data_IF_820542649637
#
_entry.id   IF_820542649637
#
_cell.length_a   1.000
_cell.length_b   1.000
_cell.length_c   1.000
_cell.angle_alpha   90.00
_cell.angle_beta   90.00
_cell.angle_gamma   90.00
#
_symmetry.space_group_name_H-M   'P 1'
#
loop_
_entity.id
_entity.type
_entity.pdbx_description
1 polymer ?
#
# COMPACT_ATOMS: atom_id res chain seq x y z
N UNK A 1 -1.29 7.64 21.30
CA UNK A 1 -1.14 8.49 20.24
C UNK A 1 -2.45 7.85 18.94
N UNK A 2 -2.55 8.61 18.50
CA UNK A 2 -3.85 8.90 17.52
C UNK A 2 -2.66 8.16 16.17
N UNK A 3 -3.13 7.33 15.54
CA UNK A 3 -2.95 6.50 14.37
C UNK A 3 -4.39 7.11 13.05
N UNK A 4 -3.53 7.61 12.35
CA UNK A 4 -3.75 7.40 11.01
C UNK A 4 -4.34 6.04 10.08
N UNK A 5 -4.83 5.29 9.98
CA UNK A 5 -4.33 3.84 8.95
C UNK A 5 -4.90 4.24 7.50
N UNK A 6 -4.23 4.03 6.71
CA UNK A 6 -4.61 3.90 5.48
C UNK A 6 -4.73 2.52 4.58
N UNK A 7 -4.97 2.28 3.13
CA UNK A 7 -4.17 0.97 2.89
C UNK A 7 -4.56 1.27 1.43
N UNK A 8 -4.02 0.34 0.35
CA UNK A 8 -4.32 0.05 -1.01
C UNK A 8 -5.34 -0.99 -1.58
N UNK A 9 -5.29 -2.14 -0.49
CA UNK A 9 -7.01 -2.65 -0.67
C UNK A 9 -7.69 -2.31 -1.22
N UNK A 10 -8.10 -1.32 -0.07
CA UNK A 10 -9.67 -0.68 -0.25
C UNK A 10 -10.49 -0.83 1.13
N UNK A 11 -11.75 -1.14 1.00
CA UNK A 11 -12.44 -1.22 2.51
C UNK A 11 -12.32 -2.73 2.95
N UNK A 12 -13.02 -3.05 4.13
CA UNK A 12 -12.79 -4.18 4.56
C UNK A 12 -13.61 -5.13 3.59
N UNK A 13 -12.80 -6.36 3.39
CA UNK A 13 -13.50 -6.85 2.21
C UNK A 13 -12.67 -8.78 2.94
N UNK A 14 -13.03 -9.64 2.12
CA UNK A 14 -12.79 -11.62 2.44
C UNK A 14 -12.00 -11.60 1.41
N UNK A 15 -11.82 -10.91 0.23
CA UNK A 15 -11.27 -11.01 -1.01
C UNK A 15 -10.08 -10.35 -0.98
N UNK A 16 -10.66 -8.55 -0.85
CA UNK A 16 -9.06 -7.72 -1.24
C UNK A 16 -8.74 -7.54 0.01
N UNK A 17 -9.08 -6.92 1.20
CA UNK A 17 -8.71 -6.23 2.43
C UNK A 17 -8.88 -7.42 3.18
N UNK A 18 -9.00 -9.11 3.85
CA UNK A 18 -9.24 -9.43 4.73
C UNK A 18 -8.51 -8.75 6.18
N UNK A 19 -7.56 -7.91 6.17
CA UNK A 19 -6.42 -7.52 7.26
C UNK A 19 -6.72 -6.41 7.86
N UNK A 20 -7.38 -5.17 7.06
CA UNK A 20 -7.44 -4.46 7.96
C UNK A 20 -8.07 -4.02 9.39
N UNK A 21 -9.27 -4.51 9.09
CA UNK A 21 -10.11 -4.76 10.04
C UNK A 21 -10.02 -5.40 11.62
N UNK A 22 -9.09 -6.69 11.24
CA UNK A 22 -8.71 -7.38 12.42
C UNK A 22 -7.31 -6.37 13.36
N UNK A 23 -6.71 -5.95 12.34
CA UNK A 23 -5.50 -4.74 12.29
C UNK A 23 -5.89 -3.81 13.31
N UNK A 24 -7.20 -2.98 12.77
CA UNK A 24 -7.38 -1.27 13.33
C UNK A 24 -7.83 -2.03 14.84
N UNK A 25 -8.68 -2.97 14.75
CA UNK A 25 -9.14 -4.00 16.35
C UNK A 25 -8.40 -3.97 17.26
N UNK A 26 -6.98 -4.49 16.47
CA UNK A 26 -6.02 -4.95 17.82
C UNK A 26 -4.71 -3.63 18.03
N UNK A 27 -4.97 -2.57 17.28
CA UNK A 27 -4.22 -0.96 17.47
C UNK A 27 -5.51 -0.54 18.66
N UNK A 28 -6.61 -0.37 18.61
CA UNK A 28 -7.69 0.06 19.05
C UNK A 28 -7.99 -1.02 20.38
N UNK A 29 -7.45 -1.90 20.75
CA UNK A 29 -7.50 -2.57 21.64
C UNK A 29 -6.36 -2.51 22.91
N UNK A 30 -5.32 -2.25 21.96
CA UNK A 30 -3.87 -1.53 22.84
C UNK A 30 -3.73 -0.44 23.28
N UNK A 31 -5.25 0.71 23.76
CA UNK A 31 -5.82 1.55 23.72
C UNK A 31 -4.74 3.18 22.11
N UNK A 32 -4.71 2.71 21.50
CA UNK A 32 -4.68 3.77 20.37
C UNK A 32 -5.90 4.29 19.47
N UNK A 33 -5.70 5.48 19.75
CA UNK A 33 -6.77 6.23 18.70
C UNK A 33 -6.80 6.19 17.52
N UNK A 34 -7.67 5.84 16.74
CA UNK A 34 -7.42 5.14 14.95
C UNK A 34 -8.10 6.07 14.37
N UNK A 35 -7.95 6.55 13.18
CA UNK A 35 -8.45 7.28 12.19
C UNK A 35 -7.86 6.07 10.88
N UNK A 36 -9.49 6.19 10.22
CA UNK A 36 -8.93 5.10 8.83
C UNK A 36 -9.50 5.92 7.75
N UNK A 37 -9.09 5.78 6.82
CA UNK A 37 -9.41 6.08 5.34
C UNK A 37 -8.72 5.85 4.13
N UNK A 38 -9.63 4.99 3.21
CA UNK A 38 -9.19 3.44 2.18
C UNK A 38 -9.78 4.30 1.27
N UNK A 39 -8.97 4.07 -0.24
CA UNK A 39 -9.68 4.34 -1.16
C UNK A 39 -10.57 3.37 -1.43
N UNK A 40 -11.85 3.80 -1.96
CA UNK A 40 -13.28 2.87 -2.69
C UNK A 40 -13.11 1.56 -3.44
N UNK A 41 -11.37 1.51 -3.98
CA UNK A 41 -11.43 0.15 -4.44
C UNK A 41 -9.78 -0.54 -4.77
N UNK A 42 -9.96 -1.10 -4.70
CA UNK A 42 -7.71 -1.41 -4.76
C UNK A 42 -7.31 -1.07 -5.45
N UNK A 43 -5.86 -0.42 -5.51
CA UNK A 43 -5.12 0.33 -5.83
C UNK A 43 -3.76 -0.49 -6.00
N UNK A 44 -3.70 -1.92 -6.08
CA UNK A 44 -2.35 -2.55 -6.26
C UNK A 44 -1.51 -2.25 -7.12
N UNK A 45 -0.13 -1.98 -7.40
CA UNK A 45 0.84 -1.50 -8.29
C UNK A 45 1.02 -0.02 -8.51
N UNK A 46 0.05 0.57 -8.02
CA UNK A 46 0.08 2.29 -7.77
C UNK A 46 1.05 3.34 -7.56
N UNK A 47 1.99 2.69 -6.77
CA UNK A 47 2.84 3.36 -6.28
C UNK A 47 2.62 4.73 -5.36
N UNK A 48 3.65 5.78 -5.40
CA UNK A 48 3.21 6.91 -4.79
C UNK A 48 2.96 8.32 -5.82
N UNK A 49 1.01 8.01 -6.41
CA UNK A 49 0.38 8.55 -7.09
C UNK A 49 -0.26 9.38 -6.60
N UNK A 50 -0.85 10.69 -7.25
CA UNK A 50 -2.08 11.54 -7.08
C UNK A 50 -2.69 11.42 -8.33
N UNK A 51 -3.77 11.35 -8.30
CA UNK A 51 -5.13 11.92 -9.99
C UNK A 51 -5.44 12.73 -9.74
N UNK A 52 -4.59 14.30 -9.90
CA UNK A 52 -4.71 15.79 -10.31
C UNK A 52 -5.79 16.11 -10.88
N UNK A 53 -6.41 15.54 -11.71
CA UNK A 53 -8.06 15.38 -12.18
C UNK A 53 -8.75 15.28 -11.93
N UNK A 54 -8.92 14.11 -10.76
CA UNK A 54 -9.70 13.07 -10.56
C UNK A 54 -10.53 13.89 -9.19
N UNK A 55 -11.74 14.29 -9.15
CA UNK A 55 -12.49 14.23 -7.76
C UNK A 55 -12.62 13.51 -7.00
N UNK A 56 -12.30 14.13 -5.68
CA UNK A 56 -12.15 13.28 -4.47
C UNK A 56 -13.45 13.05 -3.61
N UNK A 57 -14.10 11.90 -3.62
CA UNK A 57 -15.17 11.87 -2.45
C UNK A 57 -15.02 10.99 -1.24
N UNK A 58 -14.97 11.90 -0.22
CA UNK A 58 -14.99 10.95 1.19
C UNK A 58 -16.41 10.70 1.70
N UNK A 59 -16.31 9.41 2.03
CA UNK A 59 -18.11 8.91 2.78
C UNK A 59 -17.33 8.62 3.69
N UNK A 60 -18.37 9.07 4.72
CA UNK A 60 -18.20 8.46 6.13
C UNK A 60 -19.24 7.14 6.57
N UNK A 61 -18.57 5.93 6.77
CA UNK A 61 -19.07 4.50 6.80
C UNK A 61 -18.82 4.32 7.92
N UNK A 62 -20.10 4.07 9.02
CA UNK A 62 -20.03 3.16 9.97
C UNK A 62 -19.22 1.86 9.74
N UNK A 63 -18.26 1.66 10.95
CA UNK A 63 -17.30 0.58 10.58
C UNK A 63 -17.95 -1.12 10.69
N UNK A 64 -19.09 -0.95 11.40
CA UNK A 64 -19.94 -2.50 10.98
C UNK A 64 -20.94 -2.43 10.49
N UNK A 65 -20.92 -1.75 9.50
CA UNK A 65 -21.77 -1.03 8.25
C UNK A 65 -21.06 -1.90 6.80
N UNK A 66 -19.80 -2.54 7.01
CA UNK A 66 -18.87 -3.15 6.04
C UNK A 66 -19.38 -4.71 5.81
N UNK A 67 -19.50 -5.03 4.68
CA UNK A 67 -19.92 -6.49 4.26
C UNK A 67 -18.85 -7.22 3.68
N UNK A 68 -19.06 -8.71 3.80
CA UNK A 68 -17.54 -9.17 3.30
C UNK A 68 -16.85 -8.98 1.74
N UNK A 69 -17.97 -8.67 1.25
CA UNK A 69 -17.45 -8.18 -0.51
C UNK A 69 -16.94 -6.60 -0.55
N UNK A 70 -16.65 -5.99 0.71
CA UNK A 70 -15.96 -4.50 0.27
C UNK A 70 -17.22 -3.65 0.24
N UNK A 71 -18.02 -3.68 -0.27
CA UNK A 71 -19.45 -2.80 0.22
C UNK A 71 -19.62 -2.54 1.39
N UNK A 72 -20.39 -1.77 1.68
CA UNK A 72 -21.15 -1.14 3.18
C UNK A 72 -22.69 -1.05 2.74
N UNK A 73 -23.23 -0.61 3.75
CA UNK A 73 -25.13 -0.48 4.09
C UNK A 73 -24.64 1.15 3.97
N UNK A 74 -25.87 1.74 3.08
CA UNK A 74 -26.04 2.65 3.35
C UNK A 74 -26.54 3.08 4.59
N UNK A 75 -26.04 4.12 5.85
CA UNK A 75 -26.40 4.49 6.76
C UNK A 75 -27.42 5.78 6.27
N UNK A 76 -28.44 5.57 6.35
CA UNK A 76 -29.36 7.14 6.61
C UNK A 76 -29.96 7.32 8.23
N UNK A 77 -28.52 8.46 8.28
CA UNK A 77 -28.55 9.10 9.90
C UNK A 77 -30.05 9.66 9.16
N UNK A 78 -31.24 9.49 9.65
CA UNK A 78 -32.32 10.40 9.83
C UNK A 78 -31.91 12.16 10.61
N UNK A 79 -30.98 12.17 11.37
CA UNK A 79 -30.77 13.09 12.06
C UNK A 79 -29.28 13.86 12.30
N UNK A 80 -29.05 14.32 10.87
CA UNK A 80 -27.92 15.34 10.29
C UNK A 80 -26.61 15.68 11.67
N UNK A 81 -25.74 15.02 11.05
CA UNK A 81 -24.26 15.55 11.28
C UNK A 81 -23.44 15.63 12.31
N UNK A 82 -23.78 14.78 13.15
CA UNK A 82 -22.74 14.15 14.28
C UNK A 82 -22.24 12.63 14.30
N UNK A 83 -21.28 12.63 13.65
CA UNK A 83 -20.98 11.14 13.16
C UNK A 83 -20.78 10.71 14.85
N UNK A 84 -20.68 9.13 14.70
CA UNK A 84 -20.91 8.42 15.93
C UNK A 84 -19.54 7.97 16.36
N UNK A 85 -18.48 8.52 16.00
CA UNK A 85 -17.52 8.76 16.37
C UNK A 85 -15.99 7.31 15.73
N UNK A 86 -17.16 6.18 14.78
CA UNK A 86 -16.54 4.82 14.64
C UNK A 86 -16.60 5.00 13.35
N UNK A 87 -16.94 6.05 12.81
CA UNK A 87 -16.89 5.85 11.29
C UNK A 87 -15.46 5.87 10.93
N UNK A 88 -15.29 5.33 9.36
CA UNK A 88 -14.56 5.02 8.62
C UNK A 88 -14.57 5.92 7.54
N UNK A 89 -13.31 6.58 6.65
CA UNK A 89 -13.32 7.29 5.31
C UNK A 89 -13.54 6.41 4.48
N UNK A 90 -13.87 5.96 3.31
CA UNK A 90 -13.91 5.59 2.07
C UNK A 90 -14.17 6.59 1.13
N UNK A 91 -12.65 6.84 0.53
CA UNK A 91 -12.41 7.86 -0.62
C UNK A 91 -12.68 7.48 -1.83
N UNK A 92 -13.74 7.78 -2.72
CA UNK A 92 -13.67 7.93 -4.34
C UNK A 92 -12.87 7.70 -4.75
N UNK A 93 -12.38 7.94 -5.79
CA UNK A 93 -11.31 7.79 -6.47
C UNK A 93 -10.20 8.15 -6.45
N UNK A 94 -10.03 7.68 -4.39
CA UNK A 94 -8.79 7.86 -4.52
C UNK A 94 -7.60 6.95 -4.31
N UNK A 95 -6.43 7.66 -4.30
CA UNK A 95 -5.07 6.60 -4.28
C UNK A 95 -4.59 6.52 -2.57
N UNK A 96 -4.13 5.69 -2.16
CA UNK A 96 -3.05 5.77 -0.60
C UNK A 96 -2.48 7.07 -0.65
N UNK A 97 -1.97 7.61 -1.27
CA UNK A 97 -1.22 8.98 -1.14
C UNK A 97 -2.72 10.01 -0.89
N UNK A 98 -3.65 10.33 -1.44
CA UNK A 98 -4.67 11.47 -1.05
C UNK A 98 -5.47 11.06 -0.25
N UNK A 99 -5.66 9.44 0.62
CA UNK A 99 -6.00 9.56 1.86
C UNK A 99 -5.58 9.35 2.51
N UNK A 100 -3.97 9.47 2.91
CA UNK A 100 -2.85 9.64 3.50
C UNK A 100 -3.03 11.39 4.01
N UNK A 101 -3.15 12.33 2.65
CA UNK A 101 -2.86 13.55 2.58
C UNK A 101 -4.43 14.14 2.96
N UNK A 102 -5.67 13.37 2.79
CA UNK A 102 -6.96 13.89 3.27
C UNK A 102 -7.04 13.45 4.89
N UNK A 103 -6.35 12.43 5.34
CA UNK A 103 -6.62 11.92 6.24
C UNK A 103 -5.69 13.12 7.72
N UNK A 104 -4.83 13.83 7.18
CA UNK A 104 -3.46 13.99 7.74
C UNK A 104 -4.17 15.91 7.50
N UNK A 105 -4.85 16.29 6.90
CA UNK A 105 -5.18 17.68 7.02
C UNK A 105 -6.44 18.26 6.88
N UNK A 106 -7.69 17.39 6.39
CA UNK A 106 -9.13 17.61 6.10
C UNK A 106 -10.21 17.01 6.98
N UNK A 107 -9.73 15.24 7.32
CA UNK A 107 -10.78 14.28 7.46
C UNK A 107 -10.77 14.14 9.09
N UNK A 108 -9.99 14.47 10.01
CA UNK A 108 -10.19 14.29 11.26
C UNK A 108 -9.55 14.99 12.43
N UNK A 109 -9.69 16.50 11.44
CA UNK A 109 -9.33 17.64 12.21
C UNK A 109 -9.63 17.97 13.69
N UNK A 110 -10.79 17.02 13.95
CA UNK A 110 -11.58 17.51 15.46
C UNK A 110 -10.98 16.17 16.57
N UNK A 111 -10.50 15.59 15.55
CA UNK A 111 -10.10 14.20 16.59
C UNK A 111 -8.64 14.21 17.22
N UNK A 112 -8.11 15.70 16.69
CA UNK A 112 -6.67 15.65 17.38
C UNK A 112 -5.76 15.74 16.37
N UNK A 113 -4.28 15.63 16.76
CA UNK A 113 -3.04 15.53 15.60
C UNK A 113 -3.00 13.94 15.78
N UNK A 114 -2.39 13.50 14.62
CA UNK A 114 -2.15 12.38 14.23
C UNK A 114 -0.63 12.63 14.50
N UNK A 115 -0.39 11.64 15.40
CA UNK A 115 1.14 11.35 15.59
C UNK A 115 1.92 9.87 14.51
N UNK A 116 1.02 9.06 13.66
CA UNK A 116 1.77 8.41 13.38
C UNK A 116 1.18 8.21 11.83
N UNK A 117 1.09 7.73 10.86
CA UNK A 117 0.69 7.14 9.90
C UNK A 117 0.90 5.74 9.78
N UNK A 118 0.05 4.76 9.50
CA UNK A 118 0.26 3.46 9.47
C UNK A 118 -0.27 2.85 7.98
N UNK A 119 -0.02 2.59 6.94
CA UNK A 119 -0.34 2.32 5.78
C UNK A 119 0.07 0.31 5.65
N UNK A 120 -1.39 0.09 5.53
CA UNK A 120 -1.80 -1.41 5.47
C UNK A 120 -2.60 -1.60 6.63
N UNK A 121 -2.87 -3.46 6.65
CA UNK A 121 -1.66 -4.23 6.26
C UNK A 121 -2.39 -4.57 4.73
N UNK A 122 -1.14 -4.73 4.05
CA UNK A 122 -1.20 -5.17 2.88
C UNK A 122 -1.91 -6.74 2.76
N UNK A 123 -2.66 -6.84 1.43
CA UNK A 123 -3.10 -8.55 1.02
C UNK A 123 -2.16 -8.83 0.45
N UNK A 124 -0.72 -9.34 1.49
CA UNK A 124 0.61 -9.49 -0.11
C UNK A 124 1.93 -8.63 1.21
N UNK A 125 2.67 -9.63 0.37
CA UNK A 125 4.37 -9.05 0.69
C UNK A 125 4.41 -7.08 -0.24
N UNK A 126 5.35 -6.89 0.64
CA UNK A 126 5.76 -5.56 -0.08
C UNK A 126 7.48 -6.09 0.64
N UNK A 127 8.34 -6.71 -0.34
CA UNK A 127 9.58 -7.01 -0.07
C UNK A 127 9.98 -7.24 -1.08
N UNK A 128 11.55 -6.81 -1.44
CA UNK A 128 12.37 -5.85 -2.22
C UNK A 128 12.05 -5.29 -3.33
N UNK A 129 12.92 -4.30 -4.44
CA UNK A 129 12.80 -2.85 -4.57
C UNK A 129 11.74 -3.41 -5.37
N UNK A 130 11.49 -4.18 -6.47
CA UNK A 130 10.20 -3.79 -7.41
C UNK A 130 9.19 -3.80 -6.63
N UNK A 131 8.52 -4.90 -5.67
CA UNK A 131 7.32 -4.49 -4.95
C UNK A 131 7.11 -3.13 -4.33
N UNK A 132 8.49 -3.13 -3.01
CA UNK A 132 8.09 -1.71 -2.59
C UNK A 132 7.83 -0.46 -3.32
N UNK A 133 8.89 -0.66 -4.57
CA UNK A 133 8.55 0.74 -5.98
C UNK A 133 7.15 1.00 -6.20
N UNK A 134 6.53 -0.22 -7.02
CA UNK A 134 5.25 -0.23 -7.10
C UNK A 134 3.89 -0.22 -5.97
N UNK A 135 4.47 -0.47 -4.88
CA UNK A 135 3.79 -0.68 -3.65
C UNK A 135 2.78 0.35 -3.35
N UNK A 136 1.33 0.63 -3.84
CA UNK A 136 0.53 1.36 -2.59
C UNK A 136 0.30 1.99 -1.20
N UNK A 137 0.66 0.75 -1.07
CA UNK A 137 0.72 0.39 1.00
C UNK A 137 1.93 1.32 1.64
N UNK A 138 3.27 1.02 0.48
CA UNK A 138 4.29 1.79 0.69
C UNK A 138 4.25 3.06 0.13
N UNK A 139 3.55 3.54 -0.75
CA UNK A 139 3.43 4.55 -1.14
C UNK A 139 2.51 5.66 -0.20
N UNK A 140 1.46 5.00 0.48
CA UNK A 140 0.96 5.34 1.70
C UNK A 140 1.84 6.15 2.66
N UNK A 141 2.58 5.73 2.97
CA UNK A 141 3.36 5.78 4.02
C UNK A 141 4.78 6.87 3.59
N UNK A 142 5.51 6.89 2.43
CA UNK A 142 5.89 7.76 1.61
C UNK A 142 5.66 9.29 1.83
N UNK A 143 4.03 9.02 1.32
CA UNK A 143 3.22 10.38 1.33
C UNK A 143 3.10 11.23 2.52
N UNK A 144 2.56 10.07 3.80
CA UNK A 144 2.86 10.74 5.09
C UNK A 144 4.52 11.53 5.69
N UNK A 145 5.60 11.23 5.04
CA UNK A 145 6.98 11.11 5.33
C UNK A 145 7.02 12.58 4.80
N UNK A 146 7.07 12.97 3.36
CA UNK A 146 6.72 13.82 2.61
C UNK A 146 5.82 15.21 3.29
N UNK A 147 4.76 14.86 3.80
CA UNK A 147 3.85 15.76 4.85
C UNK A 147 4.67 16.10 6.19
N UNK A 148 5.91 15.40 6.74
CA UNK A 148 6.65 15.51 7.84
C UNK A 148 6.39 14.44 8.66
N UNK A 149 5.60 13.74 8.90
CA UNK A 149 5.01 12.50 9.45
C UNK A 149 5.60 11.26 9.16
N UNK A 150 6.28 10.39 11.49
CA UNK A 150 6.62 9.21 11.12
C UNK A 150 5.69 8.21 10.24
N UNK A 151 5.93 7.16 9.23
CA UNK A 151 5.24 6.62 8.98
C UNK A 151 5.58 4.73 8.65
N UNK A 152 4.58 3.96 8.99
CA UNK A 152 5.06 2.77 9.12
C UNK A 152 4.27 1.91 7.72
N UNK A 153 4.91 1.22 6.67
CA UNK A 153 4.37 0.48 5.94
C UNK A 153 4.34 -1.00 6.33
N UNK A 154 2.76 -1.23 6.50
CA UNK A 154 2.89 -2.93 6.89
C UNK A 154 2.04 -3.45 5.93
N UNK A 155 2.80 -5.06 5.40
CA UNK A 155 2.38 -5.80 5.02
C UNK A 155 2.14 -7.45 5.37
N UNK A 156 1.22 -7.67 5.20
CA UNK A 156 1.04 -9.13 5.53
C UNK A 156 1.10 -10.15 4.50
N UNK A 157 2.37 -11.30 4.49
CA UNK A 157 2.71 -12.16 3.19
C UNK A 157 2.25 -12.71 2.94
N UNK A 158 1.14 -13.02 2.67
CA UNK A 158 -0.05 -14.24 2.10
C UNK A 158 -0.74 -13.35 1.26
N UNK A 159 -1.25 -14.31 0.01
CA UNK A 159 -2.04 -13.80 -1.03
C UNK A 159 -3.52 -14.77 -0.71
N UNK A 160 -3.38 -15.97 -0.01
CA UNK A 160 -4.06 -16.74 0.42
C UNK A 160 -4.93 -16.36 1.75
N UNK A 161 -6.19 -17.37 1.72
CA UNK A 161 -6.99 -16.86 2.77
C UNK A 161 -6.30 -17.80 3.96
N UNK A 162 -6.41 -17.13 5.13
CA UNK A 162 -5.66 -17.30 6.78
C UNK A 162 -6.59 -17.35 7.29
N UNK A 163 -6.46 -18.44 8.40
CA UNK A 163 -7.17 -18.76 9.46
C UNK A 163 -7.44 -17.27 10.51
N UNK A 164 -8.57 -17.29 11.26
CA UNK A 164 -8.58 -15.68 11.93
C UNK A 164 -7.38 -15.58 12.86
N UNK A 165 -7.15 -17.19 13.86
CA UNK A 165 -6.36 -17.01 14.98
C UNK A 165 -4.91 -16.69 14.45
N UNK A 166 -4.56 -16.75 13.11
CA UNK A 166 -3.27 -16.05 12.55
C UNK A 166 -3.40 -14.93 12.13
N UNK A 167 -4.49 -14.30 11.35
CA UNK A 167 -4.43 -12.74 11.24
C UNK A 167 -4.71 -12.25 12.75
N UNK A 168 -5.18 -12.39 13.78
CA UNK A 168 -5.25 -12.15 15.14
C UNK A 168 -3.77 -12.04 15.72
N UNK A 169 -2.56 -13.23 15.47
CA UNK A 169 -1.60 -13.34 16.04
C UNK A 169 -0.83 -12.17 15.54
N UNK A 170 -0.65 -12.32 13.91
CA UNK A 170 0.06 -10.75 13.16
C UNK A 170 -0.40 -9.91 13.30
N UNK A 171 -1.79 -9.29 13.63
CA UNK A 171 -1.89 -8.11 14.07
C UNK A 171 -1.82 -7.78 15.49
N UNK A 172 -1.64 -8.30 16.92
CA UNK A 172 -0.61 -8.44 17.89
C UNK A 172 0.60 -7.89 17.75
N UNK A 173 1.28 -9.06 17.23
CA UNK A 173 2.86 -8.74 16.68
C UNK A 173 3.38 -7.58 16.29
N UNK A 174 2.39 -6.86 15.28
CA UNK A 174 2.58 -5.66 14.14
C UNK A 174 2.25 -4.74 15.37
N UNK A 175 1.43 -4.84 16.22
CA UNK A 175 1.02 -3.73 17.29
C UNK A 175 2.31 -3.53 18.15
N UNK A 176 3.12 -4.39 18.60
CA UNK A 176 3.57 -4.54 19.94
C UNK A 176 5.13 -3.66 18.57
N UNK A 177 5.47 -4.12 17.38
CA UNK A 177 6.29 -4.09 16.74
C UNK A 177 6.41 -2.36 16.52
N UNK A 178 5.41 -1.92 15.92
CA UNK A 178 4.77 -0.31 16.09
C UNK A 178 4.84 0.53 17.22
N UNK A 179 4.55 -0.33 18.22
CA UNK A 179 4.79 0.87 19.55
C UNK A 179 6.45 0.45 20.01
N UNK A 180 6.88 -0.45 19.99
CA UNK A 180 8.23 -0.55 19.82
C UNK A 180 9.10 0.71 19.01
N UNK A 181 9.29 0.59 17.17
CA UNK A 181 9.28 1.64 16.79
C UNK A 181 9.06 2.78 17.14
N UNK A 182 8.04 3.21 17.31
CA UNK A 182 7.00 4.48 17.99
C UNK A 182 8.20 5.51 19.27
N UNK A 183 8.47 4.41 20.01
CA UNK A 183 9.19 4.50 21.53
C UNK A 183 10.80 4.80 20.61
N UNK A 184 11.40 4.11 20.08
CA UNK A 184 12.91 3.93 19.50
C UNK A 184 13.07 4.24 18.16
N UNK A 185 12.18 5.13 17.70
CA UNK A 185 12.78 5.84 16.25
C UNK A 185 14.06 6.33 15.83
N UNK A 186 14.80 5.51 15.25
CA UNK A 186 16.25 6.18 14.76
C UNK A 186 15.84 7.35 14.09
N UNK A 187 16.42 8.54 14.17
CA UNK A 187 16.53 10.10 13.58
C UNK A 187 16.96 9.93 12.24
N UNK A 188 17.82 9.01 11.53
CA UNK A 188 17.88 8.75 10.39
C UNK A 188 16.61 8.13 9.50
N UNK A 189 15.91 7.56 10.38
CA UNK A 189 14.88 6.74 9.50
C UNK A 189 13.68 7.86 9.53
N UNK A 190 12.93 7.84 8.41
CA UNK A 190 12.25 8.44 7.60
C UNK A 190 10.64 7.80 7.75
N UNK A 191 10.66 6.36 7.71
CA UNK A 191 9.65 5.23 7.28
C UNK A 191 10.37 4.12 7.26
N UNK A 192 9.51 2.97 8.25
CA UNK A 192 9.70 1.72 8.39
C UNK A 192 8.95 0.72 7.21
N UNK A 193 9.29 -0.22 6.48
CA UNK A 193 8.34 -1.28 6.01
C UNK A 193 8.61 -2.44 6.57
N UNK A 194 7.48 -3.01 6.76
CA UNK A 194 7.33 -4.21 7.71
C UNK A 194 6.75 -5.28 6.96
N UNK A 195 7.25 -6.55 6.70
CA UNK A 195 6.60 -7.42 6.64
C UNK A 195 6.91 -8.85 7.51
N UNK A 196 5.11 -9.31 7.84
CA UNK A 196 4.99 -10.25 8.31
C UNK A 196 4.28 -11.17 7.95
N UNK A 197 5.09 -12.55 7.98
CA UNK A 197 4.81 -14.34 7.26
C UNK A 197 3.44 -14.34 8.14
N UNK A 198 2.40 -14.38 7.41
CA UNK A 198 0.87 -15.49 7.86
C UNK A 198 1.35 -16.98 8.39
N UNK A 199 1.44 -16.92 9.75
CA UNK A 199 1.91 -18.20 10.12
C UNK A 199 1.42 -18.14 11.87
N UNK A 200 1.03 -19.28 12.44
CA UNK A 200 0.41 -19.53 13.55
C UNK A 200 1.29 -19.38 14.67
N UNK A 201 2.21 -19.93 14.31
CA UNK A 201 3.77 -19.02 15.36
C UNK A 201 4.01 -18.19 15.29
N UNK A 202 3.54 -16.89 14.61
CA UNK A 202 4.14 -16.07 14.16
C UNK A 202 4.72 -14.77 15.14
N UNK A 203 4.26 -14.66 16.08
CA UNK A 203 4.24 -14.36 17.33
C UNK A 203 5.84 -14.51 18.68
N UNK A 204 6.10 -15.67 18.41
CA UNK A 204 7.37 -16.74 19.08
C UNK A 204 8.74 -16.12 17.79
N UNK A 205 8.26 -16.11 16.57
CA UNK A 205 9.31 -15.92 15.06
C UNK A 205 10.02 -14.26 16.02
N UNK A 206 11.42 -14.35 15.63
CA UNK A 206 12.27 -12.81 15.26
C UNK A 206 11.44 -12.22 14.68
N UNK A 207 11.81 -10.80 15.21
CA UNK A 207 11.86 -9.90 14.47
C UNK A 207 12.97 -8.94 13.82
N UNK A 208 13.51 -8.95 12.67
CA UNK A 208 14.85 -8.87 12.12
C UNK A 208 14.62 -7.39 11.33
N UNK A 209 16.07 -6.61 11.47
CA UNK A 209 16.08 -5.24 10.59
C UNK A 209 16.78 -6.00 9.66
N UNK A 210 16.25 -5.26 8.57
CA UNK A 210 16.72 -6.32 6.85
C UNK A 210 17.17 -4.56 6.16
N UNK A 211 17.73 -5.27 4.74
CA UNK A 211 17.82 -4.42 3.88
C UNK A 211 17.41 -4.60 2.73
N UNK A 212 16.73 -3.90 1.80
CA UNK A 212 15.84 -4.55 0.69
C UNK A 212 16.67 -5.07 -0.49
N UNK A 213 16.50 -6.05 -0.22
CA UNK A 213 16.83 -6.99 -1.82
C UNK A 213 16.87 -6.09 -3.08
N UNK A 214 17.87 -6.22 -3.88
CA UNK A 214 17.50 -5.44 -5.08
C UNK A 214 17.00 -6.41 -5.73
N UNK A 215 15.97 -6.21 -6.79
CA UNK A 215 15.95 -6.88 -7.72
C UNK A 215 15.55 -5.86 -9.18
N UNK A 216 15.86 -6.67 -10.06
CA UNK A 216 15.44 -5.61 -11.67
C UNK A 216 14.83 -6.72 -12.49
N UNK A 217 14.03 -6.12 -13.47
CA UNK A 217 13.00 -7.01 -14.44
C UNK A 217 14.44 -7.47 -15.79
N UNK A 218 14.17 -8.64 -15.72
CA UNK A 218 15.50 -9.59 -16.46
C UNK A 218 14.91 -9.75 -18.28
N UNK A 219 13.69 -10.46 -18.23
CA UNK A 219 13.14 -10.32 -19.69
C UNK A 219 11.58 -10.05 -19.49
N UNK A 220 10.65 -10.08 -18.45
CA UNK A 220 9.35 -10.06 -18.26
C UNK A 220 8.82 -9.05 -18.75
N UNK A 221 7.48 -8.89 -19.06
CA UNK A 221 6.52 -7.48 -19.04
C UNK A 221 5.63 -7.98 -17.73
N UNK A 222 4.93 -6.46 -17.79
CA UNK A 222 3.36 -6.89 -17.01
C UNK A 222 2.29 -7.00 -17.65
N UNK A 223 2.31 -7.01 -19.20
CA UNK A 223 1.00 -6.98 -20.09
C UNK A 223 1.29 -7.68 -20.74
N UNK A 224 0.11 -8.35 -21.48
CA UNK A 224 0.26 -9.33 -22.83
C UNK A 224 -0.81 -8.52 -24.07
N UNK A 225 -0.25 -8.76 -25.18
CA UNK A 225 -1.22 -8.25 -26.24
C UNK A 225 -2.74 -8.95 -25.89
N UNK A 226 -4.17 -8.74 -26.42
CA UNK A 226 -5.50 -8.84 -26.27
C UNK A 226 -5.40 -10.00 -27.72
N UNK A 227 -5.66 -11.43 -27.93
CA UNK A 227 -6.01 -11.86 -29.29
C UNK A 227 -7.18 -12.02 -29.43
N UNK A 228 -7.24 -10.54 -30.33
CA UNK A 228 -8.97 -10.60 -31.05
C UNK A 228 -9.03 -11.64 -31.50
N UNK A 229 -9.70 -12.21 -31.06
CA UNK A 229 -10.46 -13.44 -32.34
C UNK A 229 -11.78 -12.20 -33.01
N UNK A 230 -11.49 -12.05 -34.42
CA UNK A 230 -11.98 -10.98 -34.87
C UNK A 230 -13.66 -11.50 -34.99
N UNK A 231 -14.07 -10.43 -34.61
CA UNK A 231 -15.70 -10.73 -35.32
C UNK A 231 -15.93 -9.19 -34.06
N UNK A 232 -17.12 -8.47 -34.88
CA UNK A 232 -17.83 -7.57 -35.83
C UNK A 232 -17.78 -6.49 -35.91
N UNK A 233 -17.58 -5.90 -36.60
CA UNK A 233 -17.96 -4.01 -37.38
C UNK A 233 -19.66 -4.01 -37.00
N UNK A 234 -19.82 -2.89 -35.94
CA UNK A 234 -21.64 -2.92 -36.30
C UNK A 234 -21.48 -1.93 -37.44
N UNK A 235 -22.01 -2.19 -38.04
CA UNK A 235 -22.26 -1.03 -39.53
C UNK A 235 -23.26 0.10 -38.99
N UNK A 236 -22.50 1.29 -39.29
CA UNK A 236 -22.91 2.46 -39.05
C UNK A 236 -23.02 3.72 -39.24
N UNK A 237 -23.17 4.60 -40.29
CA UNK A 237 -23.51 6.24 -41.00
C UNK A 237 -21.81 6.65 -41.37
N UNK A 238 -21.70 7.10 -42.66
CA UNK A 238 -21.29 7.72 -43.10
C UNK A 238 -20.67 8.79 -42.65
N UNK A 239 -19.34 8.69 -42.07
CA UNK A 239 -18.19 9.60 -41.67
C UNK A 239 -17.01 9.26 -41.82
N UNK A 240 -16.37 10.09 -42.44
CA UNK A 240 -14.85 9.59 -42.56
C UNK A 240 -14.68 9.52 -41.31
N UNK A 241 -14.26 8.04 -40.89
CA UNK A 241 -13.81 8.06 -39.61
C UNK A 241 -12.05 7.54 -40.17
N UNK A 242 -11.21 8.37 -39.91
CA UNK A 242 -10.08 7.83 -39.67
C UNK A 242 -9.50 6.76 -38.25
N UNK A 243 -9.78 5.33 -39.22
CA UNK A 243 -9.44 4.45 -38.25
C UNK A 243 -8.20 4.30 -38.00
N UNK A 244 -7.72 5.15 -36.60
CA UNK A 244 -6.34 4.73 -36.64
C UNK A 244 -6.29 3.86 -35.65
N UNK A 245 -4.58 3.10 -36.36
CA UNK A 245 -4.41 1.69 -35.42
C UNK A 245 -4.28 1.89 -34.01
N UNK A 246 -5.17 0.41 -33.76
CA UNK A 246 -5.66 0.46 -32.06
C UNK A 246 -4.62 -1.14 -31.67
N UNK A 247 -3.96 -0.95 -30.54
CA UNK A 247 -3.88 -2.51 -30.18
C UNK A 247 -4.39 -2.68 -28.72
N UNK A 248 -4.43 -3.68 -28.27
CA UNK A 248 -5.33 -4.10 -26.57
C UNK A 248 -4.20 -4.58 -25.65
N UNK A 249 -4.27 -4.18 -24.62
CA UNK A 249 -3.37 -5.06 -23.99
C UNK A 249 -4.45 -5.39 -22.50
N UNK A 250 -3.51 -6.41 -21.58
CA UNK A 250 -4.06 -6.47 -20.14
C UNK A 250 -3.00 -7.08 -19.54
N UNK A 251 -3.47 -6.79 -18.06
CA UNK A 251 -2.22 -7.02 -17.49
C UNK A 251 -2.48 -8.78 -17.53
N UNK A 252 -1.31 -9.01 -17.33
CA UNK A 252 -0.62 -10.40 -17.86
C UNK A 252 0.80 -10.84 -17.00
N UNK A 253 1.23 -10.63 -16.02
CA UNK A 253 2.50 -10.05 -15.05
C UNK A 253 3.45 -11.65 -15.05
N UNK A 254 4.11 -12.14 -15.97
CA UNK A 254 5.48 -12.96 -15.96
C UNK A 254 6.44 -12.46 -15.10
N UNK A 255 5.75 -13.40 -13.82
CA UNK A 255 6.82 -13.19 -12.45
C UNK A 255 7.45 -14.11 -12.28
N UNK A 256 8.17 -15.60 -13.06
CA UNK A 256 8.81 -16.60 -12.97
C UNK A 256 10.14 -16.22 -12.92
N UNK A 257 11.04 -15.30 -13.32
CA UNK A 257 12.16 -14.62 -12.65
C UNK A 257 12.75 -14.21 -11.58
N UNK A 258 11.20 -13.63 -11.22
CA UNK A 258 10.82 -12.62 -9.71
C UNK A 258 10.93 -13.51 -8.37
N UNK A 259 9.83 -14.55 -8.80
CA UNK A 259 10.32 -15.65 -8.05
C UNK A 259 11.24 -16.67 -7.58
N UNK A 260 12.36 -16.63 -9.11
CA UNK A 260 13.47 -17.46 -8.83
C UNK A 260 14.46 -16.47 -7.99
N UNK A 261 14.62 -15.04 -8.15
CA UNK A 261 15.15 -14.19 -7.50
C UNK A 261 15.13 -14.03 -6.11
N UNK A 262 13.75 -14.18 -5.53
CA UNK A 262 13.23 -13.87 -4.39
C UNK A 262 13.20 -15.66 -3.50
N UNK A 263 13.45 -16.68 -4.18
CA UNK A 263 14.26 -17.94 -3.25
C UNK A 263 15.75 -17.84 -3.40
N UNK A 264 16.57 -17.50 -4.27
CA UNK A 264 17.71 -16.92 -3.69
C UNK A 264 18.06 -16.07 -3.29
N UNK A 265 17.30 -15.40 -2.33
CA UNK A 265 17.77 -14.02 -1.60
C UNK A 265 19.08 -14.17 -0.42
N UNK A 266 19.59 -12.99 -0.54
CA UNK A 266 20.75 -13.54 0.17
C UNK A 266 20.27 -13.02 2.04
N UNK A 267 20.94 -13.92 3.18
CA UNK A 267 20.39 -13.30 4.40
C UNK A 267 20.54 -12.14 4.82
N UNK A 268 19.40 -11.34 5.84
CA UNK A 268 19.66 -10.29 6.03
C UNK A 268 19.01 -9.39 5.32
N UNK A 269 18.31 -9.81 3.98
CA UNK A 269 17.46 -9.15 3.05
C UNK A 269 16.04 -9.34 3.70
N UNK A 270 15.08 -8.24 3.32
CA UNK A 270 13.59 -8.57 3.56
C UNK A 270 12.93 -9.90 2.68
N UNK A 271 13.32 -10.10 1.75
CA UNK A 271 12.36 -10.92 1.06
C UNK A 271 13.14 -12.06 1.71
N UNK A 272 14.50 -12.90 1.96
CA UNK A 272 14.83 -13.98 2.85
C UNK A 272 14.11 -14.06 4.19
N UNK A 273 14.40 -13.03 4.82
CA UNK A 273 13.97 -13.03 5.83
C UNK A 273 12.13 -13.50 6.64
N UNK A 274 11.55 -12.70 5.12
CA UNK A 274 9.84 -13.23 5.41
C UNK A 274 9.88 -14.64 4.90
N UNK A 275 10.74 -15.21 3.49
CA UNK A 275 10.80 -16.56 3.34
C UNK A 275 10.89 -17.55 4.50
N UNK A 276 12.12 -17.10 5.42
CA UNK A 276 12.43 -18.20 6.88
C UNK A 276 11.74 -17.90 7.27
N UNK A 277 10.06 -17.12 7.63
CA UNK A 277 9.03 -16.75 8.78
C UNK A 277 9.65 -16.21 9.65
N UNK A 278 10.36 -15.46 9.64
CA UNK A 278 10.97 -14.33 10.38
C UNK A 278 10.32 -12.77 9.90
N UNK A 279 9.28 -11.66 11.21
CA UNK A 279 9.32 -10.60 10.71
C UNK A 279 10.22 -9.88 10.55
N UNK A 280 10.14 -8.96 9.10
CA UNK A 280 11.34 -8.21 8.52
C UNK A 280 11.04 -6.57 8.56
N UNK A 281 12.00 -5.76 8.98
CA UNK A 281 11.63 -4.25 9.85
C UNK A 281 12.76 -4.03 8.83
N UNK A 282 12.31 -3.06 7.55
CA UNK A 282 12.92 -2.19 6.85
C UNK A 282 13.33 -0.81 7.16
N UNK A 283 14.44 -0.50 7.43
CA UNK A 283 14.50 0.99 7.93
C UNK A 283 14.37 1.99 6.38
N UNK A 284 13.71 3.17 5.89
CA UNK A 284 14.21 3.49 4.84
C UNK A 284 13.87 4.95 5.06
N UNK A 285 14.66 5.67 3.90
CA UNK A 285 14.38 7.26 3.75
C UNK A 285 13.29 7.13 2.26
N UNK A 286 12.26 8.05 2.55
CA UNK A 286 11.92 8.39 1.34
C UNK A 286 12.37 9.75 0.32
N UNK A 287 13.78 9.19 0.22
CA UNK A 287 14.18 10.03 -1.06
C UNK A 287 14.70 9.18 -2.07
N UNK A 288 14.95 10.10 -2.90
CA UNK A 288 15.89 9.53 -3.97
C UNK A 288 17.54 9.82 -3.70
N UNK A 289 17.63 9.38 -3.49
CA UNK A 289 19.15 9.62 -3.25
C UNK A 289 20.21 9.71 -4.14
N UNK A 290 20.77 10.37 -4.42
CA UNK A 290 21.57 11.10 -5.29
C UNK A 290 23.17 9.70 -5.52
N UNK A 291 23.70 9.59 -6.59
CA UNK A 291 24.85 8.71 -6.78
C UNK A 291 25.52 9.66 -6.15
N UNK A 292 26.65 9.04 -4.87
CA UNK A 292 27.70 9.91 -4.63
C UNK A 292 29.29 9.88 -5.59
N UNK A 293 29.68 11.26 -5.88
CA UNK A 293 30.24 11.29 -6.48
C UNK A 293 30.11 11.66 -8.25
N UNK A 294 28.88 12.27 -8.15
CA UNK A 294 27.96 12.96 -9.53
C UNK A 294 27.67 14.16 -9.00
N UNK A 295 28.26 15.14 -8.62
CA UNK A 295 28.20 16.34 -8.41
C UNK A 295 28.87 17.17 -8.87
N UNK A 296 28.30 18.17 -9.30
CA UNK A 296 29.10 19.33 -10.47
C UNK A 296 28.17 19.59 -11.82
N UNK A 297 29.47 20.22 -12.65
CA UNK A 297 28.52 20.39 -13.99
C UNK A 297 28.62 19.20 -14.93
N UNK A 298 27.54 19.41 -15.83
CA UNK A 298 27.88 18.17 -16.93
C UNK A 298 28.59 18.56 -17.57
N UNK A 299 29.61 18.52 -18.38
CA UNK A 299 30.65 18.63 -19.30
C UNK A 299 30.34 17.86 -20.48
N UNK A 300 29.13 19.08 -21.57
CA UNK A 300 28.21 18.34 -22.82
C UNK A 300 28.89 18.60 -23.25
N UNK A 301 30.23 18.35 -24.59
CA UNK A 301 30.56 18.64 -25.65
C UNK A 301 29.56 19.04 -26.65
N UNK A 302 29.18 20.51 -26.93
CA UNK A 302 27.91 20.80 -27.74
C UNK A 302 28.38 20.97 -29.57
N UNK A 303 29.67 20.46 -29.76
CA UNK A 303 30.00 20.84 -31.22
C UNK A 303 30.34 19.89 -32.00
N UNK A 304 29.58 18.43 -31.59
CA UNK A 304 29.46 16.89 -32.07
C UNK A 304 28.07 17.60 -33.19
N UNK A 305 28.48 17.74 -34.67
CA UNK A 305 27.45 17.63 -35.25
C UNK A 305 27.08 16.41 -35.56
N UNK A 306 25.72 15.64 -35.45
CA UNK A 306 25.32 14.43 -35.38
C UNK A 306 24.59 14.42 -36.89
#
# INVERSE_FOLDING_TARGET
MHILVVNDDGPPSKRLSPYIRPFVDALEAAGHLVSVATPAASRSWIGKAHLIEASLTATYVDKDSFEEDGTYREYRDSDGLEGNGNEWVVVTNGTPASCTQLGLYNLFTSRGPIDLVVSGPNHGRNASTIYNLSSGTVGGALEAVTCGKRAIAVSFGSKDEQPVETICAASRLTVRVIQYLSRHWDPNVELYNLNVPMRADVESRPVKYTRTLPIYWPRGCLYAENEINGTNGVNGVNGMQMHHKQRHFKWSADLVDMKKALQAAEQGTDAHTVLDGCTSVTPLRANLWHVPGLEGELDIDIDTHV
#
